data_IF_208054876578
#
_entry.id   IF_208054876578
#
_cell.length_a   1.000
_cell.length_b   1.000
_cell.length_c   1.000
_cell.angle_alpha   90.00
_cell.angle_beta   90.00
_cell.angle_gamma   90.00
#
_symmetry.space_group_name_H-M   'P 1'
#
loop_
_entity.id
_entity.type
_entity.pdbx_description
1 polymer ?
#
# COMPACT_ATOMS: atom_id res chain seq x y z
N UNK A 1 -18.40 -7.79 24.40
CA UNK A 1 -18.28 -8.56 23.26
C UNK A 1 -19.87 -9.13 23.06
N UNK A 2 -20.34 -9.88 24.27
CA UNK A 2 -21.65 -10.21 23.23
C UNK A 2 -23.04 -9.04 23.92
N UNK A 3 -22.63 -8.09 24.66
CA UNK A 3 -23.34 -6.77 24.35
C UNK A 3 -22.73 -5.93 23.18
N UNK A 4 -21.91 -6.06 22.55
CA UNK A 4 -21.80 -5.57 21.70
C UNK A 4 -21.99 -5.98 20.58
N UNK A 5 -22.19 -7.33 20.23
CA UNK A 5 -22.58 -7.66 19.37
C UNK A 5 -24.48 -7.79 19.32
N UNK A 6 -25.35 -7.83 20.14
CA UNK A 6 -26.86 -7.35 20.38
C UNK A 6 -26.30 -5.76 19.74
N UNK A 7 -25.79 -5.10 20.33
CA UNK A 7 -25.64 -3.29 20.23
C UNK A 7 -25.39 -3.25 18.47
N UNK A 8 -24.80 -3.85 17.58
CA UNK A 8 -24.41 -4.19 16.12
C UNK A 8 -25.78 -4.50 15.93
N UNK A 9 -26.64 -5.36 15.98
CA UNK A 9 -27.95 -5.90 15.60
C UNK A 9 -28.53 -5.01 15.55
N UNK A 10 -28.53 -4.20 17.02
CA UNK A 10 -29.72 -2.97 16.90
C UNK A 10 -29.39 -1.54 15.86
N UNK A 11 -28.08 -1.64 15.84
CA UNK A 11 -27.78 -0.43 15.15
C UNK A 11 -28.18 -0.85 13.59
N UNK A 12 -28.24 -1.76 13.14
CA UNK A 12 -28.16 -1.99 11.98
C UNK A 12 -30.11 -1.79 11.33
N UNK A 13 -30.92 -2.70 12.31
CA UNK A 13 -32.46 -2.51 12.34
C UNK A 13 -32.72 -0.71 11.84
N UNK A 14 -31.69 0.21 12.68
CA UNK A 14 -32.20 1.62 12.63
C UNK A 14 -32.03 2.23 11.70
N UNK A 15 -31.18 1.80 10.23
CA UNK A 15 -30.43 2.62 9.37
C UNK A 15 -30.80 2.20 8.25
N UNK A 16 -32.07 2.09 7.45
CA UNK A 16 -32.00 1.23 5.82
C UNK A 16 -31.45 2.07 4.96
N UNK A 17 -31.10 3.20 5.03
CA UNK A 17 -30.57 4.42 3.62
C UNK A 17 -29.31 3.70 2.82
N UNK A 18 -28.37 3.20 3.35
CA UNK A 18 -27.53 2.65 3.13
C UNK A 18 -27.82 1.64 1.33
N UNK A 19 -27.50 2.81 0.24
CA UNK A 19 -27.91 1.91 -1.04
C UNK A 19 -26.60 1.26 -1.47
N UNK A 20 -26.31 -0.17 -1.73
CA UNK A 20 -26.31 -1.03 -2.56
C UNK A 20 -27.37 -2.12 -2.75
N UNK A 21 -27.02 -2.77 -4.14
CA UNK A 21 -28.46 -3.37 -4.53
C UNK A 21 -28.40 -4.50 -3.52
N UNK A 22 -29.82 -4.28 -2.34
CA UNK A 22 -30.37 -5.36 -1.39
C UNK A 22 -29.60 -5.69 -0.26
N UNK A 23 -29.28 -5.26 0.74
CA UNK A 23 -29.13 -5.39 2.21
C UNK A 23 -27.42 -5.84 2.30
N UNK A 24 -26.05 -5.68 1.63
CA UNK A 24 -25.01 -6.43 2.04
C UNK A 24 -24.16 -5.19 2.30
N UNK A 25 -23.71 -4.95 3.58
CA UNK A 25 -23.01 -4.47 4.52
C UNK A 25 -21.46 -5.17 4.16
N UNK A 26 -20.43 -4.98 3.05
CA UNK A 26 -19.33 -4.83 3.15
C UNK A 26 -18.06 -4.49 4.57
N UNK A 27 -18.26 -5.59 5.76
CA UNK A 27 -17.26 -4.60 7.01
C UNK A 27 -15.97 -4.82 5.87
N UNK A 28 -15.33 -5.33 5.71
CA UNK A 28 -13.98 -5.16 4.99
C UNK A 28 -13.31 -6.50 4.33
N UNK A 29 -12.38 -6.63 3.66
CA UNK A 29 -11.85 -7.47 2.45
C UNK A 29 -9.96 -7.58 3.19
N UNK A 30 -10.00 -9.45 2.98
CA UNK A 30 -9.07 -9.67 3.52
C UNK A 30 -8.48 -10.55 2.69
N UNK A 31 -7.22 -11.22 2.66
CA UNK A 31 -6.69 -12.03 1.91
C UNK A 31 -6.40 -13.50 2.98
N UNK A 32 -7.52 -13.37 3.86
CA UNK A 32 -8.00 -14.41 5.03
C UNK A 32 -7.64 -15.79 4.51
N UNK A 33 -7.59 -16.90 5.64
CA UNK A 33 -7.73 -18.45 5.28
C UNK A 33 -9.11 -18.50 6.01
N UNK A 34 -9.94 -19.69 5.69
CA UNK A 34 -10.43 -19.67 6.25
C UNK A 34 -10.15 -20.93 6.64
N UNK A 35 -10.98 -21.74 8.23
CA UNK A 35 -11.13 -22.95 8.64
C UNK A 35 -12.44 -22.91 9.35
N UNK A 36 -12.62 -24.30 8.64
CA UNK A 36 -14.01 -24.67 9.30
C UNK A 36 -14.43 -26.22 10.49
N UNK A 37 -14.02 -26.01 11.53
CA UNK A 37 -14.23 -27.14 12.23
C UNK A 37 -15.49 -27.82 12.68
N UNK A 38 -15.85 -29.42 11.94
CA UNK A 38 -16.88 -29.98 12.36
C UNK A 38 -16.97 -30.86 13.47
N UNK A 39 -17.13 -30.88 14.23
CA UNK A 39 -18.03 -32.07 14.98
C UNK A 39 -18.87 -33.24 14.22
N UNK A 40 -17.92 -34.24 13.89
CA UNK A 40 -18.92 -34.92 13.78
C UNK A 40 -19.06 -36.51 14.40
N UNK A 41 -20.28 -36.82 14.92
CA UNK A 41 -20.98 -37.55 15.72
C UNK A 41 -21.07 -39.06 14.86
N UNK A 42 -20.05 -39.60 14.88
CA UNK A 42 -20.41 -40.86 14.05
C UNK A 42 -21.04 -41.92 15.22
N UNK A 43 -21.91 -42.66 15.17
CA UNK A 43 -22.42 -43.69 15.96
C UNK A 43 -21.90 -45.09 15.40
N UNK A 44 -20.94 -45.49 15.62
CA UNK A 44 -20.61 -47.06 14.86
C UNK A 44 -21.58 -47.99 15.96
N UNK A 45 -22.50 -48.62 15.07
CA UNK A 45 -23.32 -49.67 15.41
C UNK A 45 -22.93 -51.00 14.61
N UNK A 46 -22.45 -51.98 15.84
CA UNK A 46 -21.73 -53.14 15.61
C UNK A 46 -22.54 -54.01 14.30
N UNK A 47 -21.74 -54.45 13.07
CA UNK A 47 -22.43 -54.92 12.15
C UNK A 47 -23.57 -56.11 12.54
N UNK A 48 -24.46 -55.88 12.03
CA UNK A 48 -25.10 -57.12 12.27
C UNK A 48 -26.74 -56.60 12.38
N UNK A 49 -27.72 -56.90 11.46
CA UNK A 49 -28.89 -56.85 11.03
C UNK A 49 -29.33 -55.31 10.18
N UNK A 50 -29.78 -55.56 9.09
CA UNK A 50 -30.19 -54.56 8.44
C UNK A 50 -31.42 -54.15 8.80
N UNK A 51 -32.03 -52.81 8.50
CA UNK A 51 -33.11 -51.90 7.96
C UNK A 51 -32.58 -50.45 8.05
N UNK A 52 -32.37 -49.65 6.66
CA UNK A 52 -32.59 -48.37 6.35
C UNK A 52 -33.79 -47.45 6.90
N UNK A 53 -33.86 -46.48 7.63
CA UNK A 53 -34.85 -45.56 7.13
C UNK A 53 -34.21 -44.65 7.90
N UNK A 54 -34.11 -43.46 7.11
CA UNK A 54 -33.60 -42.17 7.57
C UNK A 54 -34.91 -41.63 8.86
N UNK A 55 -34.98 -40.83 9.37
CA UNK A 55 -35.71 -39.81 10.29
C UNK A 55 -34.76 -38.97 11.40
N UNK A 56 -35.06 -37.72 11.14
CA UNK A 56 -34.49 -36.83 12.08
C UNK A 56 -34.97 -36.71 13.67
N UNK A 57 -34.22 -36.58 14.49
CA UNK A 57 -34.53 -36.62 16.00
C UNK A 57 -34.36 -35.21 15.98
N UNK A 58 -35.88 -34.44 16.07
CA UNK A 58 -36.50 -33.55 16.84
C UNK A 58 -36.64 -33.83 17.95
N UNK A 59 -36.47 -32.66 18.93
CA UNK A 59 -36.62 -33.08 20.46
C UNK A 59 -38.16 -33.77 20.99
N UNK A 60 -38.26 -34.18 22.40
CA UNK A 60 -39.20 -34.84 22.76
C UNK A 60 -40.47 -35.70 22.48
N UNK A 61 -39.56 -37.23 23.32
CA UNK A 61 -40.63 -38.28 23.34
C UNK A 61 -39.83 -38.60 24.76
N UNK A 62 -40.58 -38.89 25.55
CA UNK A 62 -40.28 -40.41 26.80
C UNK A 62 -40.69 -41.71 26.67
N UNK A 63 -39.96 -42.79 27.38
CA UNK A 63 -40.60 -44.20 27.79
C UNK A 63 -39.48 -44.86 27.13
N UNK A 64 -39.05 -45.28 28.22
CA UNK A 64 -38.71 -47.03 28.02
C UNK A 64 -37.17 -47.47 28.03
N UNK A 65 -36.42 -47.74 28.93
CA UNK A 65 -35.40 -48.84 28.96
C UNK A 65 -35.26 -49.61 28.92
N UNK A 66 -33.50 -49.29 27.96
CA UNK A 66 -32.66 -50.09 27.61
C UNK A 66 -31.22 -49.89 27.51
N UNK A 67 -30.38 -49.68 28.30
CA UNK A 67 -29.17 -49.40 28.42
C UNK A 67 -27.81 -50.28 27.31
N UNK A 68 -27.61 -50.08 25.85
CA UNK A 68 -27.06 -50.07 24.83
C UNK A 68 -25.93 -48.95 25.06
N UNK A 69 -24.61 -49.41 25.46
CA UNK A 69 -23.16 -48.18 25.19
C UNK A 69 -23.01 -48.19 23.88
N UNK A 70 -23.71 -47.20 23.29
CA UNK A 70 -23.53 -46.90 22.08
C UNK A 70 -22.00 -46.09 22.27
N UNK A 71 -20.81 -46.55 21.56
CA UNK A 71 -19.61 -46.07 21.67
C UNK A 71 -19.64 -44.91 20.48
N UNK A 72 -20.02 -43.48 21.54
CA UNK A 72 -19.79 -42.56 20.32
C UNK A 72 -18.44 -41.46 19.91
N UNK A 73 -17.56 -41.88 18.79
CA UNK A 73 -16.11 -41.29 18.61
C UNK A 73 -16.66 -40.11 18.35
N UNK A 74 -16.96 -38.70 18.82
CA UNK A 74 -16.58 -37.68 18.25
C UNK A 74 -15.48 -37.26 17.36
N UNK A 75 -14.86 -37.29 16.31
CA UNK A 75 -13.90 -36.88 15.03
C UNK A 75 -14.07 -35.26 15.01
N UNK A 76 -13.14 -34.60 14.68
CA UNK A 76 -13.26 -33.30 14.87
C UNK A 76 -12.20 -32.73 13.42
N UNK A 77 -13.01 -32.72 12.16
CA UNK A 77 -11.86 -32.47 10.96
C UNK A 77 -11.84 -30.59 10.82
N UNK A 78 -10.75 -30.71 10.41
CA UNK A 78 -10.94 -29.38 9.69
C UNK A 78 -10.65 -29.23 8.45
N UNK A 79 -11.57 -28.29 7.70
CA UNK A 79 -11.03 -27.84 6.60
C UNK A 79 -10.19 -26.64 6.15
N UNK A 80 -9.16 -26.48 5.25
CA UNK A 80 -8.86 -24.98 5.09
C UNK A 80 -8.88 -24.87 3.60
N UNK A 81 -9.64 -23.53 2.99
CA UNK A 81 -9.39 -23.07 2.01
C UNK A 81 -8.44 -21.73 1.84
N UNK A 82 -7.52 -21.85 1.09
CA UNK A 82 -6.75 -20.63 0.75
C UNK A 82 -6.58 -19.66 0.21
N UNK A 83 -7.81 -19.05 -0.01
CA UNK A 83 -8.78 -18.31 -1.24
C UNK A 83 -8.82 -16.89 -0.26
N UNK A 84 -8.77 -15.93 -0.96
CA UNK A 84 -8.90 -14.58 -0.41
C UNK A 84 -10.58 -14.65 -0.22
N UNK A 85 -10.99 -13.91 1.20
CA UNK A 85 -12.27 -14.15 1.51
C UNK A 85 -12.53 -12.17 1.84
N UNK A 86 -13.77 -12.13 1.31
CA UNK A 86 -14.77 -11.32 1.77
C UNK A 86 -15.65 -11.57 2.52
N UNK A 87 -16.14 -10.36 3.96
CA UNK A 87 -16.89 -10.27 5.03
C UNK A 87 -17.94 -9.02 4.79
N UNK A 88 -19.67 -9.56 4.51
CA UNK A 88 -20.33 -8.92 4.83
C UNK A 88 -21.46 -9.46 5.89
N UNK A 89 -22.06 -8.24 6.34
CA UNK A 89 -22.83 -8.32 7.43
C UNK A 89 -24.31 -7.82 7.04
N UNK A 90 -25.06 -9.15 6.98
CA UNK A 90 -26.50 -8.79 6.67
C UNK A 90 -27.54 -8.07 8.29
N UNK A 91 -28.50 -7.61 7.81
CA UNK A 91 -29.24 -7.75 8.93
C UNK A 91 -29.50 -8.82 9.61
N UNK A 92 -29.73 -9.72 8.98
CA UNK A 92 -29.81 -10.94 9.79
C UNK A 92 -28.71 -12.68 9.62
N UNK A 93 -27.95 -12.62 8.68
CA UNK A 93 -26.48 -13.03 8.32
C UNK A 93 -25.16 -12.47 8.42
N UNK A 94 -24.41 -13.25 9.00
CA UNK A 94 -22.88 -13.20 8.58
C UNK A 94 -22.40 -13.82 7.81
N UNK A 95 -21.83 -13.54 6.73
CA UNK A 95 -21.84 -14.10 5.27
C UNK A 95 -20.41 -13.76 5.00
N UNK A 96 -19.74 -14.93 4.63
CA UNK A 96 -18.07 -15.30 4.20
C UNK A 96 -18.20 -15.84 3.28
N UNK A 97 -17.77 -14.98 1.70
CA UNK A 97 -17.28 -14.93 0.66
C UNK A 97 -15.57 -15.77 0.24
N UNK A 98 -15.85 -16.97 0.21
CA UNK A 98 -14.37 -17.80 -0.10
C UNK A 98 -14.16 -18.31 -1.82
N UNK A 99 -13.91 -17.34 -2.77
CA UNK A 99 -13.57 -17.55 -4.28
C UNK A 99 -15.47 -17.64 -4.91
N UNK A 100 -15.83 -18.54 -5.10
CA UNK A 100 -16.98 -18.75 -5.44
C UNK A 100 -17.74 -19.26 -4.43
N UNK A 101 -17.28 -19.73 -3.05
CA UNK A 101 -17.69 -20.37 -1.94
C UNK A 101 -18.78 -19.25 -1.64
N UNK A 102 -19.59 -19.71 -0.65
CA UNK A 102 -20.44 -18.97 0.20
C UNK A 102 -20.75 -19.22 1.68
N UNK A 103 -20.36 -18.82 2.55
CA UNK A 103 -20.59 -19.41 3.69
C UNK A 103 -21.64 -18.30 4.38
N UNK A 104 -23.09 -18.40 4.64
CA UNK A 104 -24.21 -17.64 5.36
C UNK A 104 -23.81 -18.52 6.65
N UNK A 105 -23.97 -17.36 7.74
CA UNK A 105 -24.15 -17.56 9.34
C UNK A 105 -25.09 -16.81 9.94
N UNK A 106 -26.13 -17.51 9.94
CA UNK A 106 -27.44 -17.07 10.66
C UNK A 106 -26.88 -16.25 11.81
N UNK A 107 -27.46 -14.69 12.10
CA UNK A 107 -26.97 -14.14 13.03
C UNK A 107 -27.50 -14.73 14.56
N UNK A 108 -28.36 -15.44 14.67
CA UNK A 108 -28.73 -15.54 15.64
C UNK A 108 -28.09 -17.05 16.33
N UNK A 109 -27.81 -17.58 15.42
CA UNK A 109 -26.65 -19.03 15.52
C UNK A 109 -25.13 -18.42 16.07
N UNK A 110 -25.05 -17.43 16.30
CA UNK A 110 -23.53 -17.42 16.19
C UNK A 110 -23.73 -16.81 18.13
N UNK A 111 -22.73 -17.97 18.61
CA UNK A 111 -22.97 -18.36 19.92
C UNK A 111 -21.87 -17.53 20.67
N UNK A 112 -20.85 -17.11 19.94
CA UNK A 112 -19.75 -16.08 20.77
C UNK A 112 -18.64 -15.47 19.16
N UNK A 113 -18.00 -14.85 19.68
CA UNK A 113 -16.82 -14.18 18.89
C UNK A 113 -15.41 -13.85 19.35
N UNK A 114 -14.69 -13.83 18.97
CA UNK A 114 -13.04 -13.85 19.87
C UNK A 114 -11.98 -13.52 18.90
N UNK A 115 -11.95 -12.54 18.84
CA UNK A 115 -10.58 -11.65 18.32
C UNK A 115 -9.00 -12.01 19.01
N UNK A 116 -8.22 -12.54 18.13
CA UNK A 116 -7.06 -13.02 18.87
C UNK A 116 -5.75 -12.22 17.75
N UNK A 117 -4.34 -12.57 18.18
CA UNK A 117 -3.45 -11.61 17.80
C UNK A 117 -3.88 -11.64 15.70
N UNK A 118 -3.95 -12.99 15.60
CA UNK A 118 -3.65 -13.03 14.32
C UNK A 118 -5.23 -14.19 13.49
N UNK A 119 -5.94 -14.01 14.49
CA UNK A 119 -7.08 -14.83 13.93
C UNK A 119 -8.22 -14.51 14.52
N UNK A 120 -9.38 -14.66 13.80
CA UNK A 120 -10.74 -14.26 14.28
C UNK A 120 -11.64 -15.42 14.46
N UNK A 121 -12.52 -15.86 15.54
CA UNK A 121 -13.32 -17.17 15.49
C UNK A 121 -14.28 -16.48 15.96
N UNK A 122 -15.70 -17.11 14.98
CA UNK A 122 -17.11 -17.01 15.20
C UNK A 122 -17.38 -18.35 15.70
N UNK A 123 -17.95 -18.85 16.63
CA UNK A 123 -18.79 -19.72 17.42
C UNK A 123 -19.81 -19.78 16.74
N UNK A 124 -20.30 -21.00 16.48
CA UNK A 124 -22.22 -21.59 16.59
C UNK A 124 -22.29 -22.40 17.52
N UNK A 125 -23.87 -22.81 17.45
CA UNK A 125 -24.64 -24.13 18.23
C UNK A 125 -23.78 -25.65 17.11
N UNK A 126 -23.39 -25.36 15.75
CA UNK A 126 -22.76 -26.27 15.53
C UNK A 126 -21.62 -26.37 14.58
N UNK A 127 -21.10 -25.31 14.68
CA UNK A 127 -19.64 -25.51 14.10
C UNK A 127 -18.71 -23.97 14.40
N UNK A 128 -17.10 -24.29 14.92
CA UNK A 128 -15.84 -22.89 15.17
C UNK A 128 -15.96 -22.67 13.51
N UNK A 129 -15.51 -21.36 12.85
CA UNK A 129 -15.02 -20.88 11.82
C UNK A 129 -14.12 -19.61 12.61
N UNK A 130 -12.93 -20.30 12.29
CA UNK A 130 -11.28 -19.60 12.52
C UNK A 130 -11.17 -19.30 10.94
N UNK A 131 -10.85 -17.94 11.16
CA UNK A 131 -10.26 -17.11 10.24
C UNK A 131 -9.03 -16.37 10.33
N UNK A 132 -7.41 -16.74 9.85
CA UNK A 132 -6.37 -16.32 9.65
C UNK A 132 -6.48 -14.88 9.82
N UNK A 133 -6.30 -14.31 10.36
CA UNK A 133 -6.14 -12.53 9.48
C UNK A 133 -4.09 -12.07 9.56
N UNK A 134 -4.04 -11.17 9.08
CA UNK A 134 -3.24 -10.40 9.07
C UNK A 134 -3.26 -9.74 10.16
N UNK A 135 -1.72 -9.42 11.19
CA UNK A 135 -1.81 -8.32 11.91
C UNK A 135 -2.99 -6.84 11.43
N UNK A 136 -3.14 -6.75 10.37
CA UNK A 136 -3.22 -5.50 9.48
C UNK A 136 -4.73 -5.28 9.78
N UNK A 137 -5.26 -6.96 9.41
CA UNK A 137 -6.90 -7.02 9.29
C UNK A 137 -7.30 -6.94 10.76
N UNK A 138 -6.33 -7.82 11.67
CA UNK A 138 -7.05 -7.75 12.73
C UNK A 138 -7.43 -6.52 13.57
N UNK A 139 -6.30 -5.42 13.31
CA UNK A 139 -6.89 -3.77 13.36
C UNK A 139 -7.70 -3.57 12.84
N UNK A 140 -7.89 -3.95 11.25
CA UNK A 140 -9.34 -3.27 10.77
C UNK A 140 -10.25 -3.86 11.37
N UNK A 141 -10.38 -5.15 11.49
CA UNK A 141 -11.64 -5.22 12.52
C UNK A 141 -12.01 -4.98 13.95
N UNK A 142 -11.00 -4.95 14.63
CA UNK A 142 -11.12 -4.42 16.09
C UNK A 142 -11.77 -3.25 15.82
N UNK A 143 -11.18 -2.28 14.63
CA UNK A 143 -11.61 -0.51 14.39
C UNK A 143 -13.18 -0.46 14.37
N UNK A 144 -13.35 -1.60 13.51
CA UNK A 144 -14.99 -1.31 13.05
C UNK A 144 -15.84 -1.87 13.72
N UNK A 145 -15.40 -2.94 14.95
CA UNK A 145 -16.01 -3.53 16.05
C UNK A 145 -16.43 -1.88 16.71
N UNK A 146 -15.17 -1.53 17.59
CA UNK A 146 -15.11 -0.45 17.87
C UNK A 146 -15.86 0.42 17.71
N UNK A 147 -15.71 1.25 16.85
CA UNK A 147 -16.60 2.15 15.66
C UNK A 147 -18.68 1.72 15.67
N UNK A 148 -18.68 0.44 15.53
CA UNK A 148 -19.79 0.03 15.84
C UNK A 148 -20.25 0.12 16.94
N UNK A 149 -19.65 -0.23 18.01
CA UNK A 149 -19.59 -0.17 19.71
C UNK A 149 -20.01 1.54 19.99
N UNK A 150 -19.62 2.38 19.42
CA UNK A 150 -19.11 3.77 19.41
C UNK A 150 -20.74 4.11 18.78
N UNK A 151 -21.46 4.01 17.80
CA UNK A 151 -22.25 3.95 16.82
C UNK A 151 -23.70 4.13 18.03
N UNK A 152 -23.73 2.72 18.32
CA UNK A 152 -24.40 2.08 19.30
C UNK A 152 -25.03 2.27 20.83
N UNK A 153 -24.05 3.33 20.95
CA UNK A 153 -24.27 4.35 22.20
C UNK A 153 -24.76 5.36 21.91
N UNK A 154 -24.09 6.36 20.68
CA UNK A 154 -24.17 7.78 20.26
C UNK A 154 -25.36 8.33 19.62
N UNK A 155 -25.83 6.86 18.80
CA UNK A 155 -27.11 6.96 17.87
C UNK A 155 -26.78 6.98 16.54
N UNK A 156 -25.26 7.47 16.08
CA UNK A 156 -25.42 7.96 15.13
C UNK A 156 -24.84 6.39 13.84
N UNK A 157 -24.89 7.11 12.67
CA UNK A 157 -24.36 6.06 11.54
C UNK A 157 -23.08 5.96 11.59
N UNK A 158 -22.37 4.60 10.94
CA UNK A 158 -20.70 4.74 11.05
C UNK A 158 -20.51 5.58 9.78
N UNK A 159 -21.23 5.95 9.22
CA UNK A 159 -20.44 6.82 8.17
C UNK A 159 -20.17 8.15 8.67
N UNK A 160 -21.05 8.50 9.68
CA UNK A 160 -20.68 9.80 10.72
C UNK A 160 -19.82 9.85 11.56
N UNK A 161 -19.23 8.33 12.42
CA UNK A 161 -18.23 8.18 12.63
C UNK A 161 -17.00 7.94 11.70
N UNK A 162 -17.14 8.29 10.46
CA UNK A 162 -16.27 8.13 9.73
C UNK A 162 -15.75 6.71 9.17
N UNK A 163 -16.82 5.66 9.03
CA UNK A 163 -16.53 4.67 8.65
C UNK A 163 -16.74 4.71 6.65
N UNK A 164 -16.37 4.65 6.16
CA UNK A 164 -16.86 4.69 4.33
C UNK A 164 -16.63 2.86 4.38
N UNK A 165 -17.92 2.30 4.27
CA UNK A 165 -17.67 0.69 3.03
C UNK A 165 -16.67 0.98 2.05
N UNK A 166 -16.75 -0.58 2.04
CA UNK A 166 -15.58 -1.04 0.54
C UNK A 166 -16.69 -1.33 -0.64
N UNK A 167 -17.17 -0.74 -1.49
CA UNK A 167 -18.05 -0.78 -2.69
C UNK A 167 -17.70 -2.25 -3.07
N UNK A 168 -18.70 -3.64 -3.06
CA UNK A 168 -18.52 -4.41 -3.45
C UNK A 168 -18.73 -4.56 -5.48
N UNK A 169 -17.35 -5.18 -5.56
CA UNK A 169 -17.32 -5.01 -7.08
C UNK A 169 -18.21 -6.06 -7.87
N UNK A 170 -18.92 -6.30 -8.66
CA UNK A 170 -19.74 -7.59 -9.32
C UNK A 170 -19.05 -7.90 -10.57
N UNK A 171 -19.38 -9.22 -10.78
CA UNK A 171 -18.27 -10.10 -11.59
C UNK A 171 -18.01 -9.68 -12.92
N UNK A 172 -18.28 -8.70 -13.48
CA UNK A 172 -18.00 -8.25 -14.83
C UNK A 172 -17.14 -7.24 -15.59
N UNK A 173 -16.45 -6.61 -14.86
CA UNK A 173 -15.21 -5.31 -15.00
C UNK A 173 -13.88 -6.33 -15.05
N UNK A 174 -13.97 -7.29 -15.43
CA UNK A 174 -12.26 -8.05 -14.56
C UNK A 174 -11.15 -7.70 -15.46
N UNK A 175 -11.48 -6.64 -16.79
CA UNK A 175 -10.14 -6.50 -17.12
C UNK A 175 -9.46 -4.93 -16.94
N UNK A 176 -10.21 -3.63 -16.62
CA UNK A 176 -9.98 -2.56 -16.14
C UNK A 176 -10.34 -1.61 -14.85
N UNK A 177 -9.80 -1.98 -14.11
CA UNK A 177 -9.84 -0.74 -12.92
C UNK A 177 -8.92 -1.36 -11.40
N UNK A 178 -7.59 -1.41 -11.29
CA UNK A 178 -7.23 -1.17 -10.26
C UNK A 178 -8.24 -0.79 -8.85
N UNK A 179 -9.01 -1.72 -8.02
CA UNK A 179 -9.24 -1.27 -7.03
C UNK A 179 -8.33 -0.47 -6.10
N UNK A 180 -8.78 0.92 -5.97
CA UNK A 180 -7.50 1.95 -5.82
C UNK A 180 -8.32 1.65 -3.72
N UNK A 181 -7.34 0.89 -3.09
CA UNK A 181 -7.21 0.18 -1.45
C UNK A 181 -7.23 2.12 -0.89
N UNK A 182 -8.53 2.28 -0.58
CA UNK A 182 -8.98 3.09 0.67
C UNK A 182 -7.86 3.41 2.06
N UNK A 183 -7.55 2.22 1.90
CA UNK A 183 -5.98 2.14 3.35
C UNK A 183 -4.71 3.11 2.37
N UNK A 184 -4.56 2.95 1.55
CA UNK A 184 -3.22 4.11 0.63
C UNK A 184 -3.59 5.35 1.45
N UNK A 185 -4.38 5.72 0.89
CA UNK A 185 -5.14 7.68 0.97
C UNK A 185 -4.76 7.50 2.86
N UNK A 186 -4.48 6.70 3.67
CA UNK A 186 -4.69 6.94 5.46
C UNK A 186 -3.49 6.49 5.41
N UNK A 187 -2.02 5.85 4.20
CA UNK A 187 -0.78 5.60 4.57
C UNK A 187 0.20 7.19 4.79
N UNK A 188 0.74 6.80 5.77
CA UNK A 188 2.41 7.87 6.06
C UNK A 188 2.69 8.04 3.92
N UNK A 189 2.63 7.06 3.54
CA UNK A 189 3.10 7.11 1.95
C UNK A 189 2.75 8.28 1.15
N UNK A 190 0.98 7.86 1.16
CA UNK A 190 0.26 8.93 0.40
C UNK A 190 0.57 10.35 0.80
N UNK A 191 1.01 10.89 2.69
CA UNK A 191 0.40 11.74 3.33
C UNK A 191 2.06 12.52 2.74
N UNK A 192 2.43 11.34 2.66
CA UNK A 192 4.49 12.37 2.67
C UNK A 192 4.27 12.70 1.02
N UNK A 193 3.83 11.65 0.55
CA UNK A 193 3.94 12.54 -1.47
C UNK A 193 3.23 13.18 -1.54
N UNK A 194 2.11 13.34 -1.18
CA UNK A 194 0.83 14.55 -0.86
C UNK A 194 1.51 15.97 -0.73
N UNK A 195 1.93 15.57 0.74
CA UNK A 195 2.66 17.00 1.13
C UNK A 195 4.52 17.49 0.66
N UNK A 196 5.16 16.53 -0.07
CA UNK A 196 6.22 16.26 -0.81
C UNK A 196 5.80 17.33 -2.19
N UNK A 197 4.60 17.18 -2.52
CA UNK A 197 3.92 17.89 -3.99
C UNK A 197 3.49 18.99 -3.10
N UNK A 198 3.22 19.34 -2.67
CA UNK A 198 2.61 20.65 -2.60
C UNK A 198 3.82 21.68 -1.63
N UNK A 199 5.16 20.94 -0.92
CA UNK A 199 5.91 21.78 -0.56
C UNK A 199 7.18 22.51 -1.51
N UNK A 200 6.60 21.72 -2.93
CA UNK A 200 7.95 22.52 -4.04
C UNK A 200 7.15 24.06 -4.26
N UNK A 201 6.11 24.21 -4.11
CA UNK A 201 5.39 25.49 -3.89
C UNK A 201 4.22 25.90 -3.61
N UNK A 202 4.35 26.96 -2.49
CA UNK A 202 3.28 27.65 -1.63
C UNK A 202 2.03 27.17 -2.29
N UNK A 203 0.90 26.61 -2.04
CA UNK A 203 -0.40 26.29 -2.98
C UNK A 203 -1.65 26.76 -2.07
N UNK A 204 -2.65 27.58 -2.73
CA UNK A 204 -3.79 27.41 -2.21
C UNK A 204 -4.41 25.97 -2.47
N UNK A 205 -6.12 26.01 -1.56
CA UNK A 205 -7.34 24.79 -1.28
C UNK A 205 -7.31 24.67 -3.12
N UNK A 206 -7.11 24.46 -3.88
CA UNK A 206 -7.82 24.06 -4.85
C UNK A 206 -9.27 23.70 -5.28
N UNK A 207 -9.70 23.81 -6.39
CA UNK A 207 -11.11 23.03 -6.38
C UNK A 207 -10.39 21.43 -6.95
N UNK A 208 -11.43 20.51 -6.56
CA UNK A 208 -11.12 18.92 -6.50
C UNK A 208 -10.68 18.65 -7.85
N UNK A 209 -10.62 19.21 -8.91
CA UNK A 209 -10.58 18.81 -10.05
C UNK A 209 -9.05 19.51 -10.94
N UNK A 210 -8.90 20.04 -9.75
CA UNK A 210 -7.41 21.11 -10.32
C UNK A 210 -6.12 20.38 -9.61
N UNK A 211 -6.40 19.21 -8.57
CA UNK A 211 -4.77 18.64 -8.15
C UNK A 211 -4.66 17.64 -9.20
N UNK A 212 -3.53 16.76 -9.04
CA UNK A 212 -2.99 15.91 -10.04
C UNK A 212 -3.64 14.76 -9.96
N UNK A 213 -3.94 14.15 -10.82
CA UNK A 213 -4.94 12.69 -10.96
C UNK A 213 -4.56 11.88 -10.13
N UNK A 214 -3.09 11.78 -9.97
CA UNK A 214 -2.21 10.66 -9.65
C UNK A 214 -2.84 10.36 -7.91
N UNK A 215 -2.89 11.42 -7.43
CA UNK A 215 -3.67 11.44 -5.88
C UNK A 215 -4.67 10.41 -6.09
N UNK A 216 -5.45 10.75 -6.83
CA UNK A 216 -6.33 9.72 -7.08
C UNK A 216 -5.85 8.07 -7.23
N UNK A 217 -5.59 7.57 -8.69
CA UNK A 217 -4.75 6.58 -9.24
C UNK A 217 -4.73 6.23 -8.58
N UNK A 218 -2.80 6.58 -7.76
CA UNK A 218 -1.86 6.30 -7.27
C UNK A 218 -2.19 6.01 -5.41
N UNK A 219 -2.37 7.28 -4.90
CA UNK A 219 -2.09 7.97 -3.54
C UNK A 219 -3.73 7.42 -3.21
N UNK A 220 -4.90 6.92 -3.60
CA UNK A 220 -5.78 6.32 -2.70
C UNK A 220 -6.91 7.65 -2.38
N UNK A 221 -6.39 9.16 -2.76
CA UNK A 221 -7.00 9.85 -2.39
C UNK A 221 -8.04 10.45 -3.08
N UNK A 222 -9.33 9.91 -2.74
CA UNK A 222 -10.87 10.41 -3.23
C UNK A 222 -10.90 11.76 -3.14
N UNK A 223 -10.82 12.82 -2.21
CA UNK A 223 -11.03 14.17 -2.11
C UNK A 223 -9.38 14.75 -1.92
N UNK A 224 -9.06 15.25 -2.93
CA UNK A 224 -7.70 16.30 -2.77
C UNK A 224 -8.02 17.08 -2.31
N UNK A 225 -9.01 17.54 -1.79
CA UNK A 225 -9.19 19.28 -1.61
C UNK A 225 -9.40 18.93 0.15
N UNK A 226 -10.42 18.23 0.34
CA UNK A 226 -10.87 17.57 1.76
C UNK A 226 -9.77 17.37 2.53
N UNK A 227 -8.73 16.31 1.99
CA UNK A 227 -7.13 15.87 2.24
C UNK A 227 -6.54 16.55 2.26
N UNK A 228 -6.24 17.97 1.48
CA UNK A 228 -5.33 19.24 1.97
C UNK A 228 -6.47 19.71 3.41
N UNK A 229 -7.63 19.94 3.21
CA UNK A 229 -7.95 20.74 4.44
C UNK A 229 -8.04 19.86 5.87
N UNK A 230 -7.65 18.22 5.66
CA UNK A 230 -7.33 17.90 6.79
C UNK A 230 -5.93 17.99 7.09
N UNK A 231 -5.03 18.04 6.37
CA UNK A 231 -3.39 18.37 6.78
C UNK A 231 -3.46 19.72 7.22
N UNK A 232 -3.93 20.93 6.95
CA UNK A 232 -4.05 21.85 7.64
C UNK A 232 -4.34 21.88 9.23
N UNK A 233 -6.09 21.29 9.02
CA UNK A 233 -6.45 20.71 10.45
C UNK A 233 -5.14 20.10 11.59
N UNK A 234 -4.54 19.08 10.96
CA UNK A 234 -3.75 18.10 11.43
C UNK A 234 -2.22 19.08 11.75
N UNK A 235 -2.30 19.86 11.77
CA UNK A 235 -1.15 20.95 11.23
C UNK A 235 0.18 20.20 10.90
N UNK A 236 0.02 19.53 9.76
CA UNK A 236 1.09 19.40 8.93
C UNK A 236 1.51 20.92 7.86
N UNK A 237 0.11 21.46 7.77
CA UNK A 237 0.44 22.58 6.71
C UNK A 237 -0.14 23.80 7.96
N UNK A 238 0.45 25.14 7.31
CA UNK A 238 -0.28 26.19 7.63
C UNK A 238 -0.14 27.29 6.75
N UNK A 239 -0.78 28.32 7.42
CA UNK A 239 -0.87 29.53 6.21
C UNK A 239 -0.07 30.31 5.75
N UNK A 240 0.57 30.47 4.71
CA UNK A 240 1.81 31.09 4.89
C UNK A 240 1.93 32.46 5.37
N UNK A 241 3.41 32.90 5.79
CA UNK A 241 3.36 34.39 6.59
C UNK A 241 3.33 35.37 5.15
N UNK A 242 3.32 36.67 5.70
CA UNK A 242 3.64 37.80 5.11
C UNK A 242 4.57 37.95 4.09
N UNK A 243 5.25 37.47 4.44
CA UNK A 243 6.70 37.61 3.77
C UNK A 243 6.67 36.85 2.58
N UNK A 244 5.55 35.80 2.52
CA UNK A 244 5.80 34.99 1.43
C UNK A 244 4.59 35.86 0.38
N UNK A 245 3.86 36.36 0.48
CA UNK A 245 2.90 37.32 -0.56
C UNK A 245 4.16 38.64 -0.83
N UNK A 246 4.52 38.67 0.34
CA UNK A 246 5.36 40.79 -0.17
C UNK A 246 6.37 39.86 -0.97
N UNK A 247 7.33 39.00 -1.00
CA UNK A 247 8.06 38.23 -1.91
C UNK A 247 7.65 37.67 -3.49
N UNK A 248 6.07 37.69 -3.59
CA UNK A 248 5.80 37.23 -4.83
C UNK A 248 5.43 38.74 -5.58
N UNK A 249 5.50 40.02 -4.93
CA UNK A 249 5.29 41.44 -5.35
C UNK A 249 6.56 41.83 -5.95
N UNK A 250 6.47 42.40 -7.38
CA UNK A 250 7.74 43.32 -7.95
C UNK A 250 8.14 44.04 -6.76
N UNK A 251 9.10 44.52 -7.09
CA UNK A 251 10.15 45.14 -6.63
C UNK A 251 9.29 46.77 -6.04
N UNK A 252 9.17 47.61 -7.69
CA UNK A 252 8.60 48.47 -7.89
C UNK A 252 6.80 48.96 -7.11
N UNK A 253 6.64 47.43 -6.84
CA UNK A 253 4.61 47.78 -6.07
C UNK A 253 5.66 47.40 -4.84
N UNK A 254 6.62 46.70 -3.65
CA UNK A 254 7.33 46.94 -2.71
C UNK A 254 7.65 48.28 -2.53
N UNK A 255 8.29 49.24 -3.39
CA UNK A 255 8.80 50.84 -2.73
C UNK A 255 7.55 51.64 -2.99
N UNK A 256 6.56 51.33 -3.92
CA UNK A 256 5.19 51.75 -3.88
C UNK A 256 4.44 51.61 -2.00
N UNK A 257 4.50 50.91 -1.69
CA UNK A 257 4.21 50.04 -0.37
C UNK A 257 4.79 51.44 0.70
N UNK A 258 6.29 51.17 0.33
CA UNK A 258 7.06 51.80 1.04
C UNK A 258 7.55 53.43 0.96
N UNK A 259 6.95 53.80 0.20
CA UNK A 259 6.79 55.10 -0.40
C UNK A 259 5.72 55.88 -0.18
N UNK A 260 4.59 55.52 -0.12
CA UNK A 260 3.18 55.75 -0.06
C UNK A 260 2.99 56.04 1.76
N UNK A 261 4.25 55.41 2.79
CA UNK A 261 4.52 55.40 4.05
C UNK A 261 5.34 56.02 4.43
N UNK A 262 5.98 56.96 3.56
CA UNK A 262 7.03 57.59 4.15
C UNK A 262 8.87 56.87 4.23
N UNK A 263 8.45 55.79 4.10
CA UNK A 263 9.97 54.59 4.63
C UNK A 263 10.14 54.69 3.42
N UNK A 264 11.78 54.51 3.24
CA UNK A 264 13.08 54.28 2.62
C UNK A 264 13.10 53.40 1.79
N UNK A 265 13.25 53.45 0.32
CA UNK A 265 13.11 52.44 -0.79
C UNK A 265 14.32 51.60 -1.25
N UNK A 266 15.47 52.82 -0.91
CA UNK A 266 16.48 51.57 -1.40
C UNK A 266 16.70 50.44 -0.13
N UNK A 267 17.31 49.90 -0.63
CA UNK A 267 18.03 48.05 -0.29
C UNK A 267 18.12 47.24 -1.21
N UNK A 268 18.00 46.23 -1.34
CA UNK A 268 17.62 44.49 -2.09
C UNK A 268 16.34 44.31 -1.51
N UNK A 269 16.09 43.48 -2.11
CA UNK A 269 14.24 43.28 -2.24
C UNK A 269 13.87 42.78 -0.34
N UNK A 270 14.23 41.66 -0.37
CA UNK A 270 14.55 41.07 1.62
C UNK A 270 14.40 42.19 2.63
N UNK A 271 15.40 43.30 2.38
CA UNK A 271 15.51 44.23 3.42
C UNK A 271 14.52 45.16 3.27
N UNK A 272 13.72 45.27 1.85
CA UNK A 272 12.85 46.27 1.63
C UNK A 272 11.30 45.54 2.52
N UNK A 273 11.46 43.98 2.01
CA UNK A 273 10.57 43.39 2.68
C UNK A 273 10.20 43.15 4.31
N UNK A 274 11.90 42.88 4.96
CA UNK A 274 11.63 42.76 6.39
C UNK A 274 11.34 44.71 7.37
N UNK A 275 11.58 45.71 6.05
CA UNK A 275 11.46 47.01 6.94
C UNK A 275 9.49 47.06 6.77
N UNK A 276 8.91 46.58 5.60
CA UNK A 276 7.38 46.36 5.87
C UNK A 276 6.90 45.42 7.02
N UNK A 277 7.50 44.16 7.20
CA UNK A 277 7.03 43.28 8.44
C UNK A 277 7.80 44.14 9.41
N UNK A 278 8.46 44.44 9.72
CA UNK A 278 8.70 45.12 11.09
C UNK A 278 8.05 46.76 11.29
N UNK A 279 6.99 47.40 10.69
CA UNK A 279 7.11 48.23 10.45
C UNK A 279 5.19 48.27 10.43
N UNK A 280 4.15 47.24 9.75
CA UNK A 280 2.86 47.24 9.73
C UNK A 280 2.47 46.27 10.54
N UNK A 281 0.94 46.28 10.98
CA UNK A 281 0.81 45.42 11.57
C UNK A 281 -0.05 44.44 10.76
N UNK A 282 -0.41 43.44 10.96
CA UNK A 282 -0.91 42.24 10.30
C UNK A 282 -2.10 42.88 9.65
N UNK A 283 -3.15 43.55 9.73
CA UNK A 283 -4.49 44.65 9.60
C UNK A 283 -4.26 45.19 8.42
N UNK A 284 -3.05 45.78 8.63
CA UNK A 284 -2.54 47.14 6.89
C UNK A 284 -2.28 46.32 6.32
N UNK A 285 -1.13 44.71 6.26
CA UNK A 285 -0.70 44.17 5.13
C UNK A 285 -1.49 42.94 4.68
N UNK A 286 -2.79 42.71 5.50
CA UNK A 286 -4.09 41.93 5.04
C UNK A 286 -4.93 42.15 3.28
N UNK A 287 -4.58 43.11 2.92
CA UNK A 287 -5.55 43.92 1.62
C UNK A 287 -4.15 43.15 0.97
N UNK A 288 -2.84 42.82 1.34
CA UNK A 288 -1.85 42.48 -0.02
C UNK A 288 -2.00 40.70 -0.22
N UNK A 289 -2.93 40.17 0.58
CA UNK A 289 -2.99 38.19 0.67
C UNK A 289 -4.36 38.20 -0.22
N UNK A 290 -3.88 37.83 -1.71
CA UNK A 290 -4.88 37.81 -2.67
C UNK A 290 -5.58 36.73 -2.76
N UNK A 291 -4.78 35.58 -2.22
CA UNK A 291 -5.18 34.31 -2.46
C UNK A 291 -4.76 33.53 -1.01
N UNK A 292 -5.14 33.02 -0.34
CA UNK A 292 -4.23 32.09 1.02
C UNK A 292 -4.04 31.22 0.30
N UNK A 293 -2.49 30.48 0.51
CA UNK A 293 -1.72 29.69 0.25
C UNK A 293 -1.07 28.95 1.27
N UNK A 294 -0.72 27.94 1.47
CA UNK A 294 -0.37 27.47 2.30
C UNK A 294 1.07 26.06 2.49
N UNK A 295 1.56 26.63 3.38
CA UNK A 295 3.83 25.72 2.91
C UNK A 295 3.72 24.92 4.69
N UNK A 296 4.57 23.82 4.47
CA UNK A 296 4.86 22.75 5.84
C UNK A 296 5.01 23.90 6.57
N UNK A 297 4.16 23.22 7.57
CA UNK A 297 4.56 23.78 9.12
C UNK A 297 6.08 23.37 9.30
N UNK A 298 6.69 23.60 10.76
CA UNK A 298 7.78 22.80 11.27
C UNK A 298 7.45 21.27 11.59
N UNK A 299 6.00 21.32 11.97
CA UNK A 299 5.92 19.42 11.99
C UNK A 299 5.57 18.99 10.97
N UNK A 300 5.21 19.93 9.87
CA UNK A 300 5.36 19.20 8.45
C UNK A 300 6.55 18.98 7.91
N UNK A 301 7.27 19.60 8.02
CA UNK A 301 9.16 20.08 7.71
C UNK A 301 9.41 18.39 8.31
N UNK A 302 9.54 18.30 9.94
CA UNK A 302 9.94 16.99 10.58
C UNK A 302 9.25 15.98 10.27
N UNK A 303 8.31 15.96 10.12
CA UNK A 303 7.33 14.48 9.41
C UNK A 303 8.01 14.17 8.09
N UNK A 304 8.08 14.89 6.91
CA UNK A 304 8.88 14.95 5.25
C UNK A 304 10.06 14.20 5.53
N UNK A 305 10.57 14.69 6.61
CA UNK A 305 12.40 14.51 7.10
C UNK A 305 12.24 12.76 7.42
N UNK A 306 11.26 12.81 8.16
CA UNK A 306 11.82 11.56 8.64
C UNK A 306 11.10 10.21 7.50
N UNK A 307 10.26 10.69 7.04
CA UNK A 307 9.61 9.86 6.10
C UNK A 307 10.20 9.81 3.95
N UNK A 308 11.53 10.50 4.41
CA UNK A 308 12.38 10.82 2.85
C UNK A 308 12.39 9.57 2.35
N UNK A 309 12.04 8.73 2.46
CA UNK A 309 12.24 7.13 2.26
C UNK A 309 11.20 7.48 0.90
N UNK A 310 9.68 7.42 1.06
CA UNK A 310 8.89 7.39 0.38
C UNK A 310 8.97 8.14 -0.54
N UNK A 311 9.10 10.05 -0.40
CA UNK A 311 9.90 10.62 -1.80
C UNK A 311 10.82 9.63 -2.49
N UNK A 312 12.12 9.08 -2.07
CA UNK A 312 12.87 8.00 -3.17
C UNK A 312 11.99 7.31 -3.69
N UNK A 313 11.19 6.33 -3.13
CA UNK A 313 10.45 5.33 -3.15
C UNK A 313 9.91 5.63 -4.78
N UNK A 314 8.75 6.86 -4.51
CA UNK A 314 7.84 7.57 -5.49
C UNK A 314 8.36 8.12 -6.44
N UNK A 315 9.81 8.37 -6.63
CA UNK A 315 10.43 8.62 -7.81
C UNK A 315 11.38 8.11 -8.35
N UNK A 316 10.97 6.68 -7.79
CA UNK A 316 11.65 5.84 -8.38
C UNK A 316 10.23 4.79 -8.74
N UNK A 317 9.22 4.60 -9.12
CA UNK A 317 8.15 3.80 -9.51
C UNK A 317 8.69 2.91 -10.40
N UNK A 318 9.51 2.93 -11.07
CA UNK A 318 10.01 2.01 -12.18
C UNK A 318 10.39 0.64 -11.49
N UNK A 319 11.03 0.85 -9.97
CA UNK A 319 11.81 -0.30 -9.71
C UNK A 319 10.42 -1.15 -9.23
N UNK A 320 9.41 -1.05 -9.13
CA UNK A 320 8.14 -2.35 -9.19
C UNK A 320 8.16 -2.27 -7.40
N UNK A 321 8.69 -1.66 -6.39
CA UNK A 321 8.24 -1.37 -5.10
C UNK A 321 7.42 -0.80 -4.78
N UNK A 322 6.11 -1.73 -4.17
CA UNK A 322 5.17 -1.19 -3.74
C UNK A 322 5.44 -0.71 -2.27
N UNK A 323 4.76 0.78 -2.21
CA UNK A 323 5.39 0.49 -0.45
C UNK A 323 4.74 0.15 1.10
N UNK A 324 3.80 -1.00 0.33
CA UNK A 324 3.39 -2.02 1.34
C UNK A 324 4.35 -2.98 1.41
N UNK A 325 5.44 -3.26 0.60
CA UNK A 325 6.34 -4.30 0.14
C UNK A 325 7.84 -3.75 1.32
N UNK A 326 7.79 -2.36 0.49
CA UNK A 326 8.60 -1.41 1.44
C UNK A 326 8.52 -1.27 2.90
N UNK A 327 7.16 -1.18 3.19
CA UNK A 327 7.21 -0.98 4.90
C UNK A 327 7.52 -2.48 5.47
N UNK A 328 6.76 -3.68 5.04
CA UNK A 328 6.84 -5.06 5.36
C UNK A 328 8.83 -5.43 5.43
N UNK A 329 9.55 -5.13 4.60
CA UNK A 329 10.81 -5.39 4.91
C UNK A 329 11.43 -4.55 5.31
N UNK A 330 11.37 -2.99 5.90
CA UNK A 330 11.59 -1.80 6.48
C UNK A 330 10.84 -2.44 7.87
N UNK A 331 9.70 -2.94 8.17
CA UNK A 331 9.61 -3.44 9.62
C UNK A 331 10.41 -4.19 10.24
N UNK A 332 10.44 -5.58 9.50
CA UNK A 332 11.34 -6.43 9.39
C UNK A 332 12.98 -6.10 9.92
N UNK A 333 13.65 -4.75 9.46
CA UNK A 333 14.58 -4.62 9.29
C UNK A 333 15.06 -3.00 9.53
N UNK A 334 14.28 -2.82 10.77
CA UNK A 334 14.41 -1.41 11.66
C UNK A 334 15.61 -0.48 10.83
N UNK A 335 16.60 -0.75 10.89
CA UNK A 335 17.98 -0.53 11.35
C UNK A 335 18.54 -0.38 10.46
N UNK A 336 18.17 -0.92 8.99
CA UNK A 336 18.90 -0.79 7.33
C UNK A 336 18.24 0.60 6.61
N UNK A 337 19.12 1.05 5.93
CA UNK A 337 18.86 2.44 5.29
C UNK A 337 18.02 1.73 3.94
N UNK A 338 17.73 2.98 3.50
CA UNK A 338 16.38 2.98 2.33
C UNK A 338 16.70 1.76 0.98
N UNK A 339 18.40 2.35 0.96
CA UNK A 339 19.35 1.24 -0.03
C UNK A 339 19.35 0.16 0.42
N UNK A 340 19.76 -0.49 1.50
CA UNK A 340 19.88 -1.70 2.01
C UNK A 340 17.78 -2.79 2.01
N UNK A 341 17.28 -1.91 2.49
CA UNK A 341 16.31 -2.33 1.97
C UNK A 341 15.17 -2.36 0.47
N UNK A 342 15.44 -1.70 -0.71
CA UNK A 342 15.57 -2.33 -1.67
C UNK A 342 16.66 -2.63 -2.50
N UNK A 343 17.63 -2.66 -2.14
CA UNK A 343 18.49 -3.65 -2.49
C UNK A 343 18.48 -5.35 -1.74
N UNK A 344 17.69 -5.44 -0.51
CA UNK A 344 17.37 -6.67 -0.18
C UNK A 344 15.89 -7.27 -0.86
N UNK A 345 14.95 -6.66 -1.26
CA UNK A 345 14.35 -6.90 -2.08
C UNK A 345 14.23 -7.23 -3.88
N UNK A 346 15.16 -6.49 -4.55
CA UNK A 346 15.86 -6.76 -5.56
C UNK A 346 16.14 -7.93 -5.06
N UNK A 347 16.86 -8.46 -4.43
CA UNK A 347 17.59 -9.72 -4.06
C UNK A 347 16.93 -11.02 -4.09
N UNK A 348 15.73 -10.57 -3.33
CA UNK A 348 14.61 -11.70 -2.71
C UNK A 348 13.99 -12.21 -4.48
N UNK A 349 14.05 -11.02 -4.91
CA UNK A 349 13.36 -11.32 -6.46
C UNK A 349 13.89 -12.46 -7.63
N UNK A 350 15.50 -12.00 -7.36
CA UNK A 350 16.60 -12.56 -8.06
C UNK A 350 16.52 -14.06 -7.47
N UNK A 351 16.69 -14.46 -6.48
CA UNK A 351 16.46 -16.03 -5.97
C UNK A 351 15.12 -16.30 -6.47
N UNK A 352 14.04 -15.71 -6.66
CA UNK A 352 12.51 -16.66 -6.46
C UNK A 352 12.62 -16.52 -7.95
N UNK A 353 13.01 -16.17 -8.89
CA UNK A 353 13.26 -16.33 -10.12
C UNK A 353 14.12 -17.59 -10.82
N UNK A 354 14.48 -18.22 -9.85
CA UNK A 354 15.56 -19.89 -9.86
C UNK A 354 15.97 -19.63 -11.08
N UNK A 355 17.00 -18.37 -11.14
CA UNK A 355 18.06 -18.72 -12.63
C UNK A 355 17.02 -18.04 -13.81
N UNK A 356 16.34 -17.43 -14.04
CA UNK A 356 15.41 -17.13 -15.12
C UNK A 356 16.07 -15.59 -15.13
N UNK A 357 17.47 -15.61 -15.91
CA UNK A 357 18.17 -14.90 -16.56
C UNK A 357 17.57 -13.37 -17.06
N UNK A 358 16.13 -13.43 -18.42
CA UNK A 358 15.77 -12.74 -18.55
C UNK A 358 14.89 -11.37 -17.46
N UNK A 359 14.41 -12.70 -16.59
CA UNK A 359 13.71 -11.90 -15.12
C UNK A 359 14.95 -11.02 -14.53
N UNK A 360 15.90 -11.64 -14.40
CA UNK A 360 16.67 -10.98 -13.19
C UNK A 360 17.72 -9.79 -13.97
N UNK A 361 17.31 -9.65 -15.16
CA UNK A 361 18.03 -8.30 -16.13
C UNK A 361 17.52 -6.72 -15.60
N UNK A 362 16.24 -7.04 -15.44
CA UNK A 362 15.68 -6.05 -14.82
C UNK A 362 15.78 -6.04 -13.20
N UNK A 363 16.00 -6.36 -12.22
CA UNK A 363 16.38 -6.71 -11.21
C UNK A 363 18.08 -5.92 -10.88
N UNK A 364 19.03 -6.01 -11.63
CA UNK A 364 20.13 -5.86 -11.99
C UNK A 364 19.99 -4.25 -12.10
N UNK A 365 19.18 -4.06 -13.48
CA UNK A 365 19.02 -2.74 -13.59
C UNK A 365 18.71 -1.67 -12.65
N UNK A 366 17.21 -2.56 -11.92
CA UNK A 366 17.12 -1.72 -10.78
C UNK A 366 18.08 -1.17 -9.83
N UNK A 367 18.99 -2.15 -9.54
CA UNK A 367 20.26 -2.43 -8.72
C UNK A 367 21.71 -0.94 -9.45
N UNK A 368 21.15 -1.39 -10.63
CA UNK A 368 22.23 -0.04 -10.99
C UNK A 368 21.88 1.13 -10.89
N UNK A 369 20.05 1.65 -10.82
CA UNK A 369 20.31 2.99 -10.65
C UNK A 369 19.78 3.45 -9.31
N UNK A 370 19.49 2.51 -8.43
CA UNK A 370 19.92 2.36 -6.81
C UNK A 370 21.55 2.72 -6.40
N UNK A 371 22.34 2.31 -6.90
CA UNK A 371 23.85 2.34 -7.01
C UNK A 371 24.28 4.22 -7.17
N UNK A 372 23.43 4.25 -8.64
CA UNK A 372 23.65 5.70 -8.81
C UNK A 372 23.26 6.36 -8.08
N UNK A 373 22.20 6.47 -7.47
CA UNK A 373 21.38 7.22 -6.65
C UNK A 373 22.06 7.32 -4.93
N UNK A 374 22.61 6.47 -4.66
CA UNK A 374 23.76 6.46 -3.46
C UNK A 374 25.19 6.56 -4.00
N UNK A 375 25.86 7.38 -5.23
CA UNK A 375 27.10 7.54 -5.50
C UNK A 375 27.68 6.42 -5.99
N UNK A 376 27.23 5.23 -5.60
CA UNK A 376 27.90 3.82 -5.71
C UNK A 376 28.77 3.70 -7.02
N UNK A 377 29.38 4.19 -7.98
CA UNK A 377 29.83 4.04 -9.30
C UNK A 377 30.34 2.85 -9.61
N UNK A 378 31.44 2.79 -8.78
CA UNK A 378 32.00 1.59 -8.83
C UNK A 378 31.28 -0.30 -9.24
N UNK A 379 30.64 0.22 -8.37
CA UNK A 379 29.24 -1.18 -8.26
C UNK A 379 28.46 -0.65 -9.09
N UNK A 380 27.98 0.66 -9.43
CA UNK A 380 26.78 0.69 -10.99
C UNK A 380 27.43 0.17 -11.84
N UNK A 381 28.46 0.36 -12.37
CA UNK A 381 29.55 -0.39 -13.22
C UNK A 381 29.53 -2.05 -13.32
N UNK A 382 29.28 -2.45 -12.03
CA UNK A 382 29.68 -4.10 -11.85
C UNK A 382 28.32 -4.06 -12.64
N UNK A 383 27.10 -3.61 -12.06
CA UNK A 383 25.71 -3.72 -12.26
C UNK A 383 25.52 -4.18 -13.99
N UNK A 384 25.91 -2.55 -14.60
CA UNK A 384 25.85 -2.14 -15.98
C UNK A 384 26.42 -3.08 -17.13
N UNK A 385 27.57 -4.07 -16.48
CA UNK A 385 28.41 -5.08 -17.03
C UNK A 385 27.34 -6.46 -17.18
N UNK A 386 26.99 -6.79 -16.29
CA UNK A 386 25.87 -7.98 -15.85
C UNK A 386 24.89 -7.43 -17.01
N UNK A 387 24.21 -6.39 -17.12
CA UNK A 387 22.87 -6.12 -17.35
C UNK A 387 23.54 -6.46 -19.05
N UNK A 388 24.55 -5.64 -19.43
CA UNK A 388 24.96 -5.86 -21.06
C UNK A 388 25.48 -7.39 -21.39
N UNK A 389 26.17 -8.39 -20.30
CA UNK A 389 26.73 -9.23 -20.76
C UNK A 389 25.27 -10.62 -20.47
N UNK A 390 24.00 -10.13 -19.90
CA UNK A 390 22.93 -10.43 -20.02
C UNK A 390 22.16 -10.14 -21.50
N UNK A 391 22.19 -8.90 -21.58
CA UNK A 391 21.92 -8.45 -23.21
C UNK A 391 22.32 -8.81 -24.39
N UNK A 392 23.30 -9.07 -24.44
CA UNK A 392 24.27 -9.58 -25.71
C UNK A 392 24.27 -11.18 -25.84
N UNK A 393 24.52 -11.83 -24.81
CA UNK A 393 24.43 -13.19 -24.91
C UNK A 393 23.14 -14.48 -24.64
N UNK A 394 22.24 -13.47 -23.98
CA UNK A 394 21.02 -14.15 -23.44
C UNK A 394 19.84 -13.47 -24.89
N UNK A 395 19.51 -12.41 -24.92
CA UNK A 395 18.69 -10.97 -25.47
C UNK A 395 19.02 -11.15 -26.90
N UNK A 396 20.24 -11.34 -27.04
CA UNK A 396 20.85 -10.72 -28.64
C UNK A 396 20.56 -9.26 -28.79
N UNK A 397 20.96 -8.24 -27.53
CA UNK A 397 20.27 -6.99 -27.71
C UNK A 397 21.31 -6.35 -27.75
N UNK A 398 21.35 -4.59 -28.15
CA UNK A 398 22.23 -3.89 -27.98
C UNK A 398 21.29 -2.73 -27.62
N UNK A 399 21.24 -2.48 -26.39
CA UNK A 399 20.20 -1.56 -25.70
C UNK A 399 21.28 -0.51 -25.37
N UNK A 400 20.89 0.78 -25.99
CA UNK A 400 21.59 1.60 -26.63
C UNK A 400 22.03 2.80 -25.26
N UNK A 401 20.67 2.47 -24.37
CA UNK A 401 20.77 3.68 -22.84
C UNK A 401 21.82 2.51 -21.98
N UNK A 402 22.28 1.28 -22.35
CA UNK A 402 22.94 0.71 -21.42
C UNK A 402 24.70 1.00 -22.06
N UNK A 403 24.99 0.61 -23.37
CA UNK A 403 26.00 1.16 -24.04
C UNK A 403 26.35 2.71 -23.74
N UNK A 404 25.69 3.52 -23.94
CA UNK A 404 26.15 4.64 -23.49
C UNK A 404 26.22 4.84 -21.96
N UNK A 405 25.38 4.03 -20.81
CA UNK A 405 26.09 4.29 -19.67
C UNK A 405 27.26 3.57 -19.51
N UNK A 406 27.57 2.74 -20.19
CA UNK A 406 28.88 1.97 -19.35
C UNK A 406 29.98 3.23 -20.38
N UNK A 407 29.99 3.80 -21.59
CA UNK A 407 31.16 4.63 -22.01
C UNK A 407 30.94 5.89 -20.53
N UNK A 408 29.81 6.62 -20.66
CA UNK A 408 29.63 7.49 -19.33
C UNK A 408 30.47 7.07 -18.07
N UNK A 409 31.01 6.09 -17.98
CA UNK A 409 31.30 5.12 -16.32
C UNK A 409 33.05 4.68 -16.45
N UNK A 410 33.47 5.02 -18.04
CA UNK A 410 34.61 4.15 -18.35
C UNK A 410 35.68 4.52 -17.13
N UNK A 411 35.76 5.60 -16.32
CA UNK A 411 36.64 5.66 -15.02
C UNK A 411 36.56 4.65 -14.11
N UNK A 412 35.44 3.61 -14.23
CA UNK A 412 35.18 3.30 -12.98
C UNK A 412 35.42 1.07 -13.55
N UNK A 413 35.93 1.51 -14.62
CA UNK A 413 35.78 -0.06 -15.34
C UNK A 413 37.21 -0.76 -14.77
N UNK A 414 36.48 -1.87 -14.77
CA UNK A 414 37.66 -2.96 -14.11
C UNK A 414 37.54 -4.18 -14.77
N UNK A 415 38.53 -4.69 -16.07
CA UNK A 415 38.46 -5.75 -16.82
C UNK A 415 38.72 -7.16 -15.92
N UNK A 416 39.12 -7.19 -14.58
CA UNK A 416 38.51 -8.19 -13.54
C UNK A 416 37.15 -8.53 -13.34
N UNK A 417 36.40 -7.61 -13.63
CA UNK A 417 34.53 -7.61 -13.74
C UNK A 417 34.15 -8.75 -14.68
N UNK A 418 34.80 -8.67 -16.47
CA UNK A 418 34.35 -9.55 -17.06
C UNK A 418 34.96 -10.94 -16.50
N UNK A 419 36.17 -11.62 -15.72
CA UNK A 419 36.64 -12.53 -15.33
C UNK A 419 35.52 -13.33 -14.22
N UNK A 420 34.98 -12.52 -13.59
CA UNK A 420 33.85 -12.64 -12.47
C UNK A 420 32.63 -13.07 -13.01
N UNK A 421 32.12 -12.20 -14.18
CA UNK A 421 31.29 -12.42 -15.25
C UNK A 421 30.76 -13.96 -15.74
N UNK A 422 32.13 -14.61 -16.01
CA UNK A 422 32.14 -15.53 -17.49
C UNK A 422 32.63 -17.14 -16.20
N UNK A 423 33.49 -16.44 -14.57
CA UNK A 423 32.97 -17.97 -14.28
C UNK A 423 31.84 -18.26 -13.49
N UNK A 424 30.60 -17.73 -13.64
CA UNK A 424 29.24 -18.22 -13.72
C UNK A 424 28.54 -18.38 -14.88
N UNK A 425 29.08 -19.52 -15.59
CA UNK A 425 28.91 -19.91 -16.94
C UNK A 425 27.27 -19.94 -16.97
N UNK A 426 26.57 -19.20 -18.36
CA UNK A 426 25.52 -18.98 -18.68
C UNK A 426 25.19 -20.17 -19.35
N UNK A 427 24.22 -21.26 -19.56
CA UNK A 427 23.30 -21.70 -20.16
C UNK A 427 23.77 -21.73 -21.65
N UNK A 428 23.27 -20.66 -22.10
CA UNK A 428 23.07 -20.11 -23.51
C UNK A 428 24.14 -18.85 -23.39
N UNK A 429 25.22 -18.85 -24.50
CA UNK A 429 25.79 -17.60 -24.51
C UNK A 429 26.14 -17.47 -25.83
N UNK A 430 25.46 -16.56 -26.39
CA UNK A 430 26.20 -16.09 -28.38
C UNK A 430 27.32 -15.40 -27.82
N UNK A 431 28.13 -14.79 -27.25
CA UNK A 431 29.66 -14.52 -27.14
C UNK A 431 30.88 -15.00 -26.63
N UNK A 432 31.95 -15.49 -26.96
CA UNK A 432 32.97 -16.13 -25.97
C UNK A 432 33.18 -14.70 -25.24
N UNK A 433 34.02 -14.76 -23.95
CA UNK A 433 34.72 -14.21 -23.15
C UNK A 433 35.90 -12.81 -23.69
N UNK A 434 36.34 -12.91 -24.53
CA UNK A 434 37.34 -12.31 -25.30
C UNK A 434 36.57 -11.46 -25.87
N UNK A 435 35.30 -11.95 -26.83
CA UNK A 435 34.55 -11.18 -27.89
C UNK A 435 33.26 -10.15 -27.11
N UNK A 436 33.38 -10.60 -25.52
CA UNK A 436 32.48 -9.66 -25.30
C UNK A 436 33.46 -8.53 -24.14
N UNK A 437 35.07 -9.34 -24.15
CA UNK A 437 35.79 -7.94 -23.32
C UNK A 437 36.06 -6.93 -24.81
N UNK A 438 36.12 -7.60 -25.72
CA UNK A 438 35.87 -6.48 -27.06
C UNK A 438 35.10 -5.63 -27.34
N UNK A 439 33.77 -6.09 -27.07
CA UNK A 439 32.73 -5.15 -27.13
C UNK A 439 32.92 -4.02 -26.33
N UNK A 440 33.08 -4.50 -24.55
CA UNK A 440 32.99 -3.48 -23.62
C UNK A 440 34.14 -3.14 -24.12
N UNK A 441 35.35 -3.13 -24.47
CA UNK A 441 36.54 -2.06 -24.56
C UNK A 441 36.31 -0.84 -25.60
N UNK A 442 35.71 -1.69 -27.10
CA UNK A 442 35.20 -0.47 -27.79
C UNK A 442 34.22 0.83 -27.56
N UNK A 443 33.52 -0.05 -26.49
CA UNK A 443 31.95 1.05 -25.86
C UNK A 443 33.49 1.70 -24.89
N UNK A 444 34.21 1.65 -24.20
CA UNK A 444 34.60 2.50 -23.15
C UNK A 444 35.77 3.55 -24.45
N UNK A 445 36.18 2.79 -25.75
CA UNK A 445 37.03 3.82 -26.32
C UNK A 445 36.17 4.52 -27.03
N UNK A 446 34.64 4.58 -27.25
CA UNK A 446 34.21 5.44 -27.84
C UNK A 446 34.00 4.64 -29.61
N UNK A 447 34.84 3.52 -29.83
CA UNK A 447 34.76 2.83 -30.69
C UNK A 447 33.65 1.80 -31.33
N UNK A 448 32.74 2.18 -30.38
CA UNK A 448 31.51 0.47 -30.43
C UNK A 448 30.50 1.02 -32.00
N UNK A 449 30.49 -0.29 -32.44
CA UNK A 449 29.87 -0.45 -33.80
C UNK A 449 28.78 -1.87 -33.82
N UNK A 450 27.69 -1.86 -33.61
CA UNK A 450 26.98 -2.58 -33.10
C UNK A 450 27.03 -3.34 -34.68
N UNK A 451 26.84 -3.15 -35.92
CA UNK A 451 27.24 -3.73 -36.91
C UNK A 451 28.44 -4.73 -37.22
N UNK A 452 29.39 -4.56 -35.87
CA UNK A 452 30.96 -5.70 -36.02
C UNK A 452 30.21 -6.62 -35.27
N UNK A 453 29.54 -6.53 -34.75
CA UNK A 453 28.61 -8.13 -33.55
C UNK A 453 28.06 -8.92 -34.12
N UNK A 454 26.72 -7.63 -34.64
CA UNK A 454 25.55 -8.55 -35.20
C UNK A 454 25.93 -9.71 -36.30
N UNK A 455 25.73 -10.88 -36.34
CA UNK A 455 25.46 -12.12 -37.04
C UNK A 455 24.82 -12.17 -38.52
#
# INVERSE_FOLDING_TARGET
>A
MDRAIDQLKKLLVKNPSIHVDEGDICLFQSNAKLGRQYAQTSVKTKPGLGIGVGVPITQHFGIGIMRRKIKTEVRQETKWDKKSCMFFMLSEKFVIKVGKDLYEIDNDDITGMKIHSDAFIIRTSSADFTLFLSKMDVVRLKRVMDLAEKAAKEGDSLEELGYIPSKGYTDSDSYNRKALDSSIATSDYAKTVFLWTLNKKPSPIKKRDAYPEYFFYELGIQNAKEYHENLIRDGFLEEAGIEHYLAALKVDQIKELLSVNGLDTKGKKDELINRIVSTYSAEQLSPIIQERVYVLSSYGSDFLKEHEDYIKLHQNKNWEISYTEYDNAKYQNPSLSFGDICWGIFNSRIIKNKGNISLDRNEYFNMYQLLVLENKDKRAMEMLLRIFYIDVNVNRLFAPAIVKSIGDREEYYDPEYIDKLYSRKLSHMSYSKDRFKEMVEDIINGTFDESKYTR
#
